data_IF_768660835108
#
_entry.id   IF_768660835108
#
_cell.length_a   1.000
_cell.length_b   1.000
_cell.length_c   1.000
_cell.angle_alpha   90.00
_cell.angle_beta   90.00
_cell.angle_gamma   90.00
#
_symmetry.space_group_name_H-M   'P 1'
#
loop_
_entity.id
_entity.type
_entity.pdbx_description
1 polymer ?
#
# COMPACT_ATOMS: atom_id res chain seq x y z
N UNK A 1 20.78 -3.77 -25.71
CA UNK A 1 21.13 -3.76 -23.94
C UNK A 1 21.71 -5.31 -23.94
N UNK A 2 22.54 -5.93 -23.71
CA UNK A 2 22.71 -7.05 -23.54
C UNK A 2 21.66 -8.20 -22.72
N UNK A 3 21.41 -9.27 -23.34
CA UNK A 3 20.23 -10.24 -22.51
C UNK A 3 21.10 -10.51 -21.37
N UNK A 4 22.07 -10.96 -21.41
CA UNK A 4 23.06 -11.68 -19.76
C UNK A 4 22.62 -10.44 -19.16
N UNK A 5 23.22 -8.98 -19.71
CA UNK A 5 22.66 -8.09 -18.54
C UNK A 5 21.39 -8.47 -17.52
N UNK A 6 20.63 -7.76 -18.94
CA UNK A 6 19.22 -8.09 -18.17
C UNK A 6 19.01 -8.69 -17.87
N UNK A 7 18.62 -10.34 -17.94
CA UNK A 7 18.91 -11.08 -17.12
C UNK A 7 19.36 -11.11 -15.58
N UNK A 8 20.80 -10.69 -15.53
CA UNK A 8 21.68 -10.48 -14.16
C UNK A 8 21.01 -9.41 -13.57
N UNK A 9 20.51 -8.36 -14.13
CA UNK A 9 19.37 -7.14 -12.81
C UNK A 9 18.45 -7.85 -12.52
N UNK A 10 17.36 -8.76 -13.19
CA UNK A 10 16.58 -9.37 -12.56
C UNK A 10 16.63 -10.33 -11.65
N UNK A 11 17.76 -11.28 -11.72
CA UNK A 11 18.40 -12.03 -10.82
C UNK A 11 18.78 -11.38 -9.76
N UNK A 12 19.59 -10.31 -9.78
CA UNK A 12 19.99 -9.56 -8.59
C UNK A 12 18.92 -8.60 -7.61
N UNK A 13 18.03 -8.47 -8.43
CA UNK A 13 16.83 -7.83 -8.04
C UNK A 13 15.90 -8.73 -7.08
N UNK A 14 15.58 -10.40 -7.55
CA UNK A 14 15.00 -11.20 -6.70
C UNK A 14 15.76 -11.24 -5.78
N UNK A 15 17.35 -12.03 -5.94
CA UNK A 15 17.70 -12.35 -4.73
C UNK A 15 17.85 -10.99 -3.35
N UNK A 16 18.07 -10.16 -3.90
CA UNK A 16 17.90 -8.63 -2.98
C UNK A 16 16.74 -8.84 -2.15
N UNK A 17 15.96 -8.90 -2.89
CA UNK A 17 14.09 -9.41 -1.89
C UNK A 17 13.93 -10.37 -1.21
N UNK A 18 14.72 -11.46 -1.44
CA UNK A 18 14.52 -12.76 -0.83
C UNK A 18 15.28 -12.24 0.18
N UNK A 19 16.96 -11.97 0.21
CA UNK A 19 17.20 -11.93 0.96
C UNK A 19 16.90 -11.07 2.16
N UNK A 20 16.35 -9.73 2.11
CA UNK A 20 15.79 -8.53 2.87
C UNK A 20 14.60 -9.84 3.60
N UNK A 21 14.12 -10.38 2.96
CA UNK A 21 12.28 -11.05 3.32
C UNK A 21 13.21 -12.01 4.49
N UNK A 22 13.86 -12.83 4.22
CA UNK A 22 14.58 -13.41 5.25
C UNK A 22 15.56 -12.83 6.46
N UNK A 23 15.87 -11.85 6.28
CA UNK A 23 16.69 -11.32 7.64
C UNK A 23 15.60 -10.87 8.45
N UNK A 24 14.25 -10.57 7.65
CA UNK A 24 12.91 -9.70 8.77
C UNK A 24 12.12 -10.52 9.01
N UNK A 25 12.08 -11.51 8.33
CA UNK A 25 11.22 -12.86 9.06
C UNK A 25 11.40 -13.56 10.06
N UNK A 26 12.92 -13.57 10.29
CA UNK A 26 13.45 -14.17 11.66
C UNK A 26 13.06 -13.65 12.93
N UNK A 27 11.94 -13.96 14.00
CA UNK A 27 11.96 -13.70 14.99
C UNK A 27 10.28 -12.75 15.13
N UNK A 28 9.51 -12.92 14.07
CA UNK A 28 7.99 -12.38 14.26
C UNK A 28 7.03 -13.99 14.02
N UNK A 29 6.81 -14.40 15.71
CA UNK A 29 5.52 -15.17 15.54
C UNK A 29 4.21 -15.33 15.98
N UNK A 30 3.71 -13.44 16.40
CA UNK A 30 2.92 -13.07 16.91
C UNK A 30 1.93 -12.28 15.62
N UNK A 31 0.78 -13.13 15.41
CA UNK A 31 0.15 -11.97 14.59
C UNK A 31 -0.19 -10.44 14.81
N UNK A 32 0.38 -10.13 15.85
CA UNK A 32 -0.16 -8.89 15.96
C UNK A 32 1.30 -7.93 15.17
N UNK A 33 2.36 -8.71 15.36
CA UNK A 33 3.28 -8.21 14.94
C UNK A 33 3.70 -8.38 13.35
N UNK A 34 3.00 -9.36 12.77
CA UNK A 34 2.87 -9.13 11.11
C UNK A 34 2.17 -8.53 10.60
N UNK A 35 0.46 -8.24 11.14
CA UNK A 35 -0.46 -7.40 10.75
C UNK A 35 0.08 -5.70 10.72
N UNK A 36 0.42 -5.55 12.25
CA UNK A 36 0.28 -4.11 12.37
C UNK A 36 1.49 -3.80 12.88
N UNK A 37 2.99 -4.99 13.11
CA UNK A 37 4.26 -4.43 13.14
C UNK A 37 4.68 -3.27 14.44
N UNK A 38 3.39 -3.82 15.81
CA UNK A 38 3.50 -3.14 17.04
C UNK A 38 3.10 -1.76 16.98
N UNK A 39 2.61 -1.52 15.64
CA UNK A 39 2.34 0.34 15.43
C UNK A 39 3.89 1.15 15.82
N UNK A 40 5.32 0.46 15.51
CA UNK A 40 6.25 1.24 15.63
C UNK A 40 6.87 1.39 14.68
N UNK A 41 6.16 0.96 13.20
CA UNK A 41 6.97 1.83 12.04
C UNK A 41 6.67 2.77 12.07
N UNK A 42 8.41 3.95 11.29
CA UNK A 42 8.49 4.38 11.01
C UNK A 42 7.42 5.54 10.56
N UNK A 43 7.22 6.70 10.44
CA UNK A 43 6.51 6.92 9.46
C UNK A 43 6.35 7.05 8.21
N UNK A 44 7.46 7.36 7.98
CA UNK A 44 8.55 7.77 6.54
C UNK A 44 8.38 5.57 5.70
N UNK A 45 8.71 5.18 6.33
CA UNK A 45 8.81 3.66 5.68
C UNK A 45 7.53 3.29 5.61
N UNK A 46 6.44 3.79 6.38
CA UNK A 46 4.52 3.34 6.16
C UNK A 46 4.34 4.51 4.94
N UNK A 47 4.84 5.28 4.77
CA UNK A 47 4.42 6.23 3.53
C UNK A 47 4.97 5.98 2.31
N UNK A 48 6.11 5.17 2.33
CA UNK A 48 6.99 4.54 1.18
C UNK A 48 6.00 3.28 0.78
N UNK A 49 5.74 2.60 2.01
CA UNK A 49 4.96 1.19 1.62
C UNK A 49 3.86 1.30 0.98
N UNK A 50 3.13 2.97 1.48
CA UNK A 50 1.98 2.96 0.69
C UNK A 50 1.49 3.76 -0.48
N UNK A 51 2.70 4.19 -0.54
CA UNK A 51 2.60 4.83 -2.54
C UNK A 51 2.85 3.47 -3.11
N UNK A 52 4.22 2.89 -2.78
CA UNK A 52 4.86 1.71 -3.25
C UNK A 52 3.71 0.50 -3.47
N UNK A 53 2.60 0.38 -3.26
CA UNK A 53 1.55 -0.71 -3.06
C UNK A 53 0.19 0.22 -3.41
N UNK A 54 0.00 1.67 -3.76
CA UNK A 54 -0.99 2.04 -4.33
C UNK A 54 -0.09 2.52 -6.28
N UNK A 55 0.70 1.98 -6.74
CA UNK A 55 1.17 1.74 -7.88
C UNK A 55 1.55 0.76 -8.44
N UNK A 56 1.02 0.30 -9.56
CA UNK A 56 1.44 -1.17 -10.12
C UNK A 56 1.89 -0.91 -11.72
N UNK A 57 2.41 -1.96 -12.33
CA UNK A 57 3.40 -2.03 -13.53
C UNK A 57 2.10 -1.74 -14.47
N UNK A 58 0.35 -1.31 -14.49
CA UNK A 58 -0.28 -0.67 -15.32
C UNK A 58 -0.30 0.84 -15.22
N UNK A 59 -0.04 1.46 -14.06
CA UNK A 59 -0.09 2.79 -13.81
C UNK A 59 1.48 3.72 -14.98
N UNK A 60 2.49 2.73 -14.97
CA UNK A 60 3.83 3.13 -15.41
C UNK A 60 3.39 3.11 -16.77
N UNK A 61 2.79 1.45 -17.45
CA UNK A 61 2.42 2.00 -18.92
C UNK A 61 1.36 2.81 -19.01
N UNK A 62 0.03 2.85 -18.86
CA UNK A 62 -0.76 3.68 -19.08
C UNK A 62 -1.09 5.30 -19.05
N UNK A 63 -0.09 5.44 -17.76
CA UNK A 63 -0.01 6.98 -17.44
C UNK A 63 0.42 7.86 -18.99
N UNK A 64 2.14 7.67 -18.86
CA UNK A 64 2.63 7.81 -20.04
C UNK A 64 1.53 7.90 -21.56
N UNK A 65 0.98 6.52 -21.79
CA UNK A 65 0.54 6.40 -23.12
C UNK A 65 -0.84 7.69 -22.83
N UNK A 66 -1.34 7.92 -21.77
CA UNK A 66 -2.68 8.83 -21.46
C UNK A 66 -2.11 10.06 -22.23
N UNK A 67 -0.53 10.49 -21.27
CA UNK A 67 -0.18 11.66 -21.88
C UNK A 67 0.37 12.43 -23.06
N UNK A 68 0.63 10.93 -23.65
CA UNK A 68 0.31 11.44 -25.13
C UNK A 68 -0.73 11.71 -25.98
N UNK A 69 -2.12 11.50 -25.91
CA UNK A 69 -3.03 11.34 -25.97
C UNK A 69 -4.12 12.97 -24.98
N UNK A 70 -3.32 13.06 -24.01
CA UNK A 70 -4.96 13.49 -23.03
C UNK A 70 -3.96 15.26 -22.23
N UNK A 71 -2.51 14.82 -22.94
CA UNK A 71 -1.89 15.92 -21.94
C UNK A 71 -1.48 15.92 -20.19
N UNK A 72 -1.93 17.19 -19.57
CA UNK A 72 -1.56 16.41 -18.16
C UNK A 72 -3.31 16.44 -17.73
N UNK A 73 -4.41 16.26 -18.32
CA UNK A 73 -5.30 16.28 -17.94
C UNK A 73 -5.25 15.11 -16.37
N UNK A 74 -4.68 13.80 -16.44
CA UNK A 74 -4.42 12.95 -15.77
C UNK A 74 -4.00 13.75 -14.29
N UNK A 75 -3.22 14.86 -14.43
CA UNK A 75 -2.72 15.40 -13.18
C UNK A 75 -3.52 15.92 -12.30
N UNK A 76 -4.74 16.42 -12.84
CA UNK A 76 -5.62 16.54 -11.59
C UNK A 76 -6.20 15.69 -11.17
N UNK A 77 -6.30 14.23 -10.97
CA UNK A 77 -6.24 13.43 -10.35
C UNK A 77 -5.50 13.29 -9.50
N UNK A 78 -3.87 13.39 -9.89
CA UNK A 78 -2.74 13.58 -9.03
C UNK A 78 -3.10 14.45 -7.71
N UNK A 79 -3.34 15.61 -8.19
CA UNK A 79 -3.67 16.87 -7.10
C UNK A 79 -4.92 16.34 -6.25
N UNK A 80 -5.62 15.13 -6.99
CA UNK A 80 -6.83 15.49 -5.99
C UNK A 80 -6.65 14.22 -4.89
N UNK A 81 -5.17 13.28 -5.16
CA UNK A 81 -4.82 12.37 -4.07
C UNK A 81 -4.08 13.12 -3.12
N UNK A 82 -3.89 14.06 -3.39
CA UNK A 82 -2.80 14.95 -2.20
C UNK A 82 -3.90 15.19 -0.87
N UNK A 83 -5.20 15.63 -1.28
CA UNK A 83 -6.03 15.96 -0.56
C UNK A 83 -6.45 14.70 -0.15
N UNK A 84 -6.80 13.69 -1.08
CA UNK A 84 -7.60 12.51 -0.36
C UNK A 84 -6.57 11.86 0.78
N UNK A 85 -5.29 11.88 0.18
CA UNK A 85 -4.02 11.50 1.96
C UNK A 85 -4.20 12.54 2.76
N UNK A 86 -4.22 13.27 2.69
CA UNK A 86 -4.52 14.53 3.46
C UNK A 86 -5.60 14.13 4.70
N UNK A 87 -6.83 14.01 3.96
CA UNK A 87 -8.09 13.14 4.73
C UNK A 87 -7.78 12.18 5.42
N UNK A 88 -7.13 11.09 4.92
CA UNK A 88 -6.80 9.82 5.48
C UNK A 88 -5.88 10.11 6.84
N UNK A 89 -4.95 10.71 6.36
CA UNK A 89 -3.87 11.45 7.17
C UNK A 89 -4.62 11.97 8.59
N UNK A 90 -4.90 13.15 8.53
CA UNK A 90 -5.56 13.96 9.52
C UNK A 90 -6.80 13.58 9.87
N UNK A 91 -7.80 12.46 9.49
CA UNK A 91 -9.23 12.16 9.67
C UNK A 91 -8.72 10.78 10.09
N UNK A 92 -8.87 9.99 8.88
CA UNK A 92 -9.37 8.52 9.17
C UNK A 92 -8.30 7.63 10.04
N UNK A 93 -6.89 8.30 9.61
CA UNK A 93 -5.56 6.95 10.76
C UNK A 93 -5.98 7.30 12.11
N UNK A 94 -6.43 8.72 12.88
CA UNK A 94 -6.72 9.05 14.31
C UNK A 94 -7.79 8.34 14.27
N UNK A 95 -8.80 8.14 13.68
CA UNK A 95 -10.46 7.46 13.77
C UNK A 95 -9.44 5.59 14.17
N UNK A 96 -9.14 4.93 13.13
CA UNK A 96 -8.90 3.95 13.16
C UNK A 96 -7.59 3.57 14.47
N UNK A 97 -7.10 4.19 14.53
CA UNK A 97 -5.92 3.90 16.09
C UNK A 97 -6.60 4.09 17.33
N UNK A 98 -7.55 5.64 17.09
CA UNK A 98 -8.56 5.06 18.77
C UNK A 98 -9.06 3.81 18.65
N UNK A 99 -10.05 3.02 17.97
CA UNK A 99 -10.60 2.15 18.16
C UNK A 99 -10.13 0.98 17.75
N UNK A 100 -8.79 0.52 17.80
CA UNK A 100 -7.59 -0.10 17.40
C UNK A 100 -8.19 -0.93 17.05
N UNK A 101 -8.33 -0.49 15.28
CA UNK A 101 -8.40 -1.54 14.02
C UNK A 101 -7.51 -2.26 13.53
N UNK A 102 -7.56 -3.58 13.57
CA UNK A 102 -6.40 -4.30 12.76
C UNK A 102 -6.66 -4.13 11.25
N UNK A 103 -8.24 -3.93 10.54
CA UNK A 103 -8.60 -3.85 9.09
C UNK A 103 -9.16 -2.82 9.77
N UNK A 104 -9.68 -1.92 8.45
CA UNK A 104 -10.57 -0.90 8.10
C UNK A 104 -12.19 -1.51 7.95
N UNK A 105 -12.52 -2.27 7.62
CA UNK A 105 -13.25 -3.30 7.98
C UNK A 105 -14.52 -3.80 8.68
N UNK A 106 -13.52 -3.19 9.75
CA UNK A 106 -14.27 -3.65 11.40
C UNK A 106 -14.84 -2.42 11.75
N UNK A 107 -14.22 -1.48 11.40
CA UNK A 107 -15.03 0.33 11.45
C UNK A 107 -16.78 -0.44 11.16
N UNK A 108 -16.46 -1.30 10.04
CA UNK A 108 -18.19 -1.26 9.41
C UNK A 108 -19.01 -2.24 9.87
N UNK A 109 -18.00 -3.08 10.86
CA UNK A 109 -19.01 -3.93 11.76
C UNK A 109 -19.59 -3.22 13.04
N UNK A 110 -18.42 -2.65 13.64
CA UNK A 110 -19.13 -1.41 14.38
C UNK A 110 -20.55 -0.54 14.61
N UNK A 111 -20.22 0.07 12.94
CA UNK A 111 -21.27 1.23 13.00
C UNK A 111 -22.69 0.80 12.51
N UNK A 112 -21.75 -0.49 11.24
CA UNK A 112 -23.29 -0.69 10.47
C UNK A 112 -23.94 -2.50 10.88
N UNK A 113 -22.99 -3.41 10.93
CA UNK A 113 -22.98 -4.83 12.17
C UNK A 113 -22.11 -5.43 11.09
N UNK A 114 -22.72 -7.13 11.22
CA UNK A 114 -21.50 -7.95 10.73
C UNK A 114 -22.10 -8.48 9.10
N UNK A 115 -23.19 -7.94 8.65
CA UNK A 115 -23.52 -8.15 6.64
C UNK A 115 -22.31 -7.13 6.65
N UNK A 116 -22.66 -5.75 6.76
CA UNK A 116 -21.76 -4.48 6.24
C UNK A 116 -20.55 -5.02 6.43
N UNK A 117 -19.37 -5.41 7.53
CA UNK A 117 -18.52 -5.78 7.50
C UNK A 117 -18.23 -7.11 6.47
N UNK A 118 -18.72 -8.01 6.12
CA UNK A 118 -18.67 -9.51 5.92
C UNK A 118 -18.92 -8.69 4.10
N UNK A 119 -19.44 -8.10 3.81
CA UNK A 119 -19.73 -7.88 2.62
C UNK A 119 -18.20 -6.92 2.30
N UNK A 120 -18.01 -6.03 3.11
CA UNK A 120 -16.80 -4.93 2.79
C UNK A 120 -15.41 -5.81 2.58
N UNK A 121 -15.45 -6.57 3.64
CA UNK A 121 -14.06 -7.52 3.74
C UNK A 121 -14.22 -8.90 2.72
N UNK A 122 -14.83 -9.04 2.04
CA UNK A 122 -15.09 -10.31 0.63
C UNK A 122 -15.15 -9.31 -0.39
N UNK A 123 -15.65 -8.32 -0.75
CA UNK A 123 -15.73 -7.89 -2.12
C UNK A 123 -14.91 -6.57 -2.29
N UNK A 124 -13.85 -5.94 -1.39
CA UNK A 124 -13.30 -4.48 -1.43
C UNK A 124 -11.77 -5.67 -0.84
#
# INVERSE_FOLDING_TARGET
MSPALVIGIIAAYFLLLIVVSWLTSRGQTDNKTFFTANRQSPWYLVAFGMIGASLSGVTFISIPGEVGVSFFSYFQVVLGYIIGYAVIGLVLLPLYYRLNLVSIYGYLEERFGFWSYKTGAVFL
#
